data_IF_006047910922
#
_entry.id   IF_006047910922
#
_cell.length_a   1.000
_cell.length_b   1.000
_cell.length_c   1.000
_cell.angle_alpha   90.00
_cell.angle_beta   90.00
_cell.angle_gamma   90.00
#
_symmetry.space_group_name_H-M   'P 1'
#
loop_
_entity.id
_entity.type
_entity.pdbx_description
1 polymer ?
#
# COMPACT_ATOMS: atom_id res chain seq x y z
N UNK A 1 -9.33 -12.22 23.46
CA UNK A 1 -9.90 -11.26 24.81
C UNK A 1 -10.15 -12.79 25.54
N UNK A 2 -9.89 -12.45 27.12
CA UNK A 2 -9.83 -13.65 27.98
C UNK A 2 -11.74 -14.49 27.68
N UNK A 3 -11.82 -15.09 27.61
CA UNK A 3 -13.38 -15.71 27.60
C UNK A 3 -14.69 -14.67 28.50
N UNK A 4 -14.53 -14.22 29.33
CA UNK A 4 -15.39 -13.50 30.49
C UNK A 4 -15.82 -12.05 29.72
N UNK A 5 -14.34 -11.36 29.37
CA UNK A 5 -14.32 -10.22 28.81
C UNK A 5 -15.29 -10.73 27.28
N UNK A 6 -15.23 -11.46 26.29
CA UNK A 6 -15.82 -11.56 25.69
C UNK A 6 -16.90 -11.31 25.82
N UNK A 7 -17.68 -12.50 26.24
CA UNK A 7 -19.53 -12.82 26.64
C UNK A 7 -20.24 -11.37 26.88
N UNK A 8 -19.19 -10.78 27.78
CA UNK A 8 -19.65 -9.29 28.45
C UNK A 8 -19.58 -8.13 26.95
N UNK A 9 -18.64 -8.45 26.38
CA UNK A 9 -18.69 -7.34 25.35
C UNK A 9 -19.87 -7.67 24.61
N UNK A 10 -20.25 -8.91 23.94
CA UNK A 10 -20.84 -9.15 23.01
C UNK A 10 -22.56 -9.29 23.69
N UNK A 11 -22.75 -9.28 24.85
CA UNK A 11 -24.08 -9.25 25.69
C UNK A 11 -24.14 -7.51 25.68
N UNK A 12 -23.15 -6.57 26.10
CA UNK A 12 -23.34 -5.42 25.89
C UNK A 12 -23.10 -4.26 24.90
N UNK A 13 -22.36 -4.46 23.90
CA UNK A 13 -22.04 -3.96 22.48
C UNK A 13 -22.42 -4.51 21.21
N UNK A 14 -23.01 -5.87 21.23
CA UNK A 14 -23.03 -6.68 20.14
C UNK A 14 -24.29 -7.90 20.80
N UNK A 15 -25.30 -7.22 20.96
CA UNK A 15 -26.56 -8.13 21.60
C UNK A 15 -26.94 -9.30 20.63
N UNK A 16 -27.03 -8.37 19.04
CA UNK A 16 -27.33 -9.48 18.30
C UNK A 16 -26.43 -10.65 18.03
N UNK A 17 -25.39 -10.85 18.74
CA UNK A 17 -24.35 -11.56 18.62
C UNK A 17 -24.36 -12.70 19.68
N UNK A 18 -24.83 -12.00 20.71
CA UNK A 18 -24.14 -12.51 22.11
C UNK A 18 -24.65 -14.20 22.19
N UNK A 19 -25.89 -14.80 21.59
CA UNK A 19 -26.98 -15.88 21.71
C UNK A 19 -26.51 -17.22 19.87
N UNK A 20 -26.00 -16.55 19.49
CA UNK A 20 -24.86 -16.92 18.23
C UNK A 20 -23.47 -17.99 18.67
N UNK A 21 -24.05 -19.62 17.87
CA UNK A 21 -23.11 -20.44 18.37
C UNK A 21 -21.61 -20.18 17.16
N UNK A 22 -20.79 -21.11 17.93
CA UNK A 22 -19.38 -21.19 17.98
C UNK A 22 -19.44 -20.98 16.45
N UNK A 23 -19.98 -22.38 15.39
CA UNK A 23 -19.79 -22.26 14.20
C UNK A 23 -20.16 -20.63 12.94
N UNK A 24 -20.96 -19.72 13.88
CA UNK A 24 -21.31 -18.73 13.09
C UNK A 24 -19.94 -17.87 13.39
N UNK A 25 -19.30 -17.74 14.51
CA UNK A 25 -18.43 -17.35 14.19
C UNK A 25 -16.84 -17.44 13.52
N UNK A 26 -16.62 -19.09 13.53
CA UNK A 26 -16.13 -19.51 12.53
C UNK A 26 -15.86 -18.88 10.91
N UNK A 27 -17.59 -19.07 10.80
CA UNK A 27 -17.88 -19.10 9.39
C UNK A 27 -17.57 -17.26 9.16
N UNK A 28 -17.79 -16.51 10.13
CA UNK A 28 -17.31 -15.31 10.02
C UNK A 28 -16.13 -14.78 9.97
N UNK A 29 -14.84 -15.81 10.72
CA UNK A 29 -14.03 -15.60 10.56
C UNK A 29 -13.41 -16.20 8.98
N UNK A 30 -13.82 -16.86 8.68
CA UNK A 30 -13.79 -17.55 7.25
C UNK A 30 -13.60 -16.33 5.94
N UNK A 31 -14.86 -15.70 6.26
CA UNK A 31 -15.09 -14.47 5.53
C UNK A 31 -14.53 -13.47 5.71
N UNK A 32 -13.92 -13.10 6.80
CA UNK A 32 -12.82 -11.92 6.68
C UNK A 32 -11.64 -12.37 6.09
N UNK A 33 -11.19 -13.53 6.17
CA UNK A 33 -9.93 -14.19 6.08
C UNK A 33 -9.74 -14.10 4.72
N UNK A 34 -11.08 -14.41 3.80
CA UNK A 34 -11.10 -13.97 2.51
C UNK A 34 -10.98 -13.14 1.85
N UNK A 35 -11.96 -12.48 2.52
CA UNK A 35 -12.04 -10.73 2.27
C UNK A 35 -11.00 -10.25 2.32
N UNK A 36 -10.03 -10.10 3.12
CA UNK A 36 -8.49 -10.06 3.59
C UNK A 36 -7.89 -10.23 2.65
N UNK A 37 -7.96 -11.83 2.26
CA UNK A 37 -7.23 -12.31 0.50
C UNK A 37 -7.42 -11.38 -0.21
N UNK A 38 -8.63 -11.25 -0.78
CA UNK A 38 -8.91 -10.92 -1.70
C UNK A 38 -8.46 -9.36 -1.60
N UNK A 39 -8.68 -8.55 -0.68
CA UNK A 39 -7.92 -7.15 -0.48
C UNK A 39 -6.74 -7.49 -0.56
N UNK A 40 -5.99 -7.72 -0.06
CA UNK A 40 -4.54 -8.27 -0.35
C UNK A 40 -4.50 -8.34 -1.82
N UNK A 41 -5.02 -9.28 -2.26
CA UNK A 41 -5.01 -9.13 -4.14
C UNK A 41 -4.99 -8.03 -5.30
N UNK A 42 -5.95 -7.64 -4.54
CA UNK A 42 -6.49 -6.27 -5.47
C UNK A 42 -5.38 -5.28 -5.11
N UNK A 43 -5.17 -4.49 -3.63
CA UNK A 43 -4.47 -4.01 -3.51
C UNK A 43 -2.97 -4.09 -3.78
N UNK A 44 -2.70 -5.57 -4.06
CA UNK A 44 -1.33 -5.93 -4.35
C UNK A 44 -1.10 -6.85 -5.92
N UNK A 45 -1.83 -6.04 -6.95
CA UNK A 45 -1.52 -6.47 -7.97
C UNK A 45 -0.49 -6.30 -8.34
N UNK A 46 0.52 -7.42 -9.20
CA UNK A 46 1.68 -7.28 -10.07
C UNK A 46 2.10 -5.78 -10.88
N UNK A 47 1.07 -5.02 -11.23
CA UNK A 47 1.02 -3.62 -11.82
C UNK A 47 1.34 -2.53 -10.65
N UNK A 48 1.10 -2.95 -9.20
CA UNK A 48 1.47 -2.32 -7.83
C UNK A 48 2.91 -2.51 -7.84
N UNK A 49 3.00 -3.59 -7.96
CA UNK A 49 4.75 -4.28 -7.87
C UNK A 49 5.73 -3.56 -8.59
N UNK A 50 4.92 -3.37 -9.74
CA UNK A 50 6.31 -2.77 -10.65
C UNK A 50 6.35 -1.65 -10.34
N UNK A 51 5.06 -0.81 -10.53
CA UNK A 51 5.47 0.68 -10.48
C UNK A 51 5.87 0.97 -8.49
N UNK A 52 5.89 0.20 -7.66
CA UNK A 52 6.61 0.33 -6.56
C UNK A 52 8.09 0.30 -7.20
N UNK A 53 8.15 -0.67 -7.52
CA UNK A 53 9.35 -1.31 -8.12
C UNK A 53 10.26 0.52 -9.04
N UNK A 54 9.76 0.86 -9.78
CA UNK A 54 10.24 1.72 -10.56
C UNK A 54 10.02 3.13 -9.41
N UNK A 55 9.53 3.40 -8.89
CA UNK A 55 9.51 4.71 -7.45
C UNK A 55 10.43 4.21 -6.73
N UNK A 56 11.32 3.12 -6.43
CA UNK A 56 12.61 2.99 -5.90
C UNK A 56 13.54 3.39 -6.59
N UNK A 57 13.44 2.93 -8.06
CA UNK A 57 14.53 3.19 -8.93
C UNK A 57 14.99 4.54 -8.77
N UNK A 58 13.90 5.42 -9.47
CA UNK A 58 14.16 6.97 -9.19
C UNK A 58 14.58 7.50 -8.22
N UNK A 59 13.63 7.21 -7.34
CA UNK A 59 14.25 7.51 -5.86
C UNK A 59 15.67 7.55 -5.51
N UNK A 60 16.35 6.35 -5.95
CA UNK A 60 17.66 6.16 -5.91
C UNK A 60 18.61 6.82 -6.98
N UNK A 61 18.57 6.83 -8.22
CA UNK A 61 18.61 7.94 -9.13
C UNK A 61 18.76 9.31 -8.62
N UNK A 62 17.99 9.49 -7.85
CA UNK A 62 17.96 11.24 -7.11
C UNK A 62 18.61 11.34 -6.05
N UNK A 63 18.65 10.14 -5.52
CA UNK A 63 19.69 9.81 -4.00
C UNK A 63 21.23 10.36 -4.55
N UNK A 64 21.36 9.38 -5.25
CA UNK A 64 22.70 9.68 -6.07
C UNK A 64 23.29 10.71 -6.17
N UNK A 65 22.55 11.20 -7.09
CA UNK A 65 22.71 12.88 -7.96
C UNK A 65 22.73 13.49 -6.62
N UNK A 66 22.38 13.78 -5.16
CA UNK A 66 22.10 14.38 -4.33
C UNK A 66 21.28 15.35 -4.67
N UNK A 67 19.99 15.21 -5.11
CA UNK A 67 18.69 16.58 -5.19
C UNK A 67 17.78 15.87 -4.07
N UNK A 68 17.01 16.77 -3.84
CA UNK A 68 15.53 16.66 -3.00
C UNK A 68 14.67 15.92 -3.75
N UNK A 69 13.84 15.43 -3.32
CA UNK A 69 13.33 14.27 -3.54
C UNK A 69 12.03 15.02 -4.43
N UNK A 70 11.44 16.30 -4.27
CA UNK A 70 10.93 16.96 -4.93
C UNK A 70 11.42 17.14 -6.55
N UNK A 71 12.23 16.73 -6.77
CA UNK A 71 12.58 16.48 -8.06
C UNK A 71 12.14 15.64 -9.18
N UNK A 72 11.37 14.46 -8.19
CA UNK A 72 10.35 13.79 -8.93
C UNK A 72 9.33 14.20 -8.99
N UNK A 73 8.43 14.97 -8.70
CA UNK A 73 7.25 15.53 -8.81
C UNK A 73 7.48 16.83 -9.88
N UNK A 74 8.38 18.00 -9.68
CA UNK A 74 8.34 18.79 -10.34
C UNK A 74 9.05 18.67 -11.58
N UNK A 75 9.93 17.64 -12.22
CA UNK A 75 10.80 17.99 -13.23
C UNK A 75 10.38 16.12 -13.98
N UNK A 76 11.01 15.33 -12.99
CA UNK A 76 10.74 13.87 -13.33
C UNK A 76 9.69 13.66 -14.16
N UNK A 77 8.59 13.56 -13.46
CA UNK A 77 6.90 12.93 -13.89
C UNK A 77 6.81 13.70 -15.11
N UNK A 78 6.56 15.35 -14.84
CA UNK A 78 6.46 16.04 -16.02
C UNK A 78 7.13 15.83 -17.64
N UNK A 79 8.33 15.63 -17.58
CA UNK A 79 8.94 15.15 -18.23
C UNK A 79 8.83 13.54 -19.06
N UNK A 80 8.75 12.90 -18.10
CA UNK A 80 8.50 11.29 -18.46
C UNK A 80 7.41 11.22 -19.49
N UNK A 81 5.68 11.68 -18.76
CA UNK A 81 4.61 11.89 -19.60
C UNK A 81 4.72 12.22 -21.17
N UNK A 82 5.34 13.14 -21.78
CA UNK A 82 5.02 13.31 -22.64
C UNK A 82 5.76 12.49 -23.86
N UNK A 83 7.10 12.23 -23.17
CA UNK A 83 8.29 10.97 -23.98
C UNK A 83 6.93 9.90 -23.79
N UNK A 84 6.58 9.35 -22.97
CA UNK A 84 5.74 7.98 -22.89
C UNK A 84 4.94 7.86 -23.59
N UNK A 85 4.15 9.05 -24.01
CA UNK A 85 2.98 9.63 -24.88
C UNK A 85 3.46 9.77 -26.10
N UNK A 86 4.36 9.92 -26.55
CA UNK A 86 5.10 10.31 -27.65
C UNK A 86 5.68 8.46 -28.63
N UNK A 87 6.27 8.17 -27.56
CA UNK A 87 7.62 7.20 -28.01
C UNK A 87 6.05 5.48 -27.96
N UNK A 88 5.38 5.51 -27.11
CA UNK A 88 4.67 4.04 -26.62
C UNK A 88 3.23 4.45 -26.70
N UNK A 89 2.34 6.15 -26.06
CA UNK A 89 1.12 6.07 -26.80
C UNK A 89 0.50 6.59 -25.08
N UNK A 90 -0.36 7.42 -25.31
CA UNK A 90 -1.66 8.32 -24.19
C UNK A 90 -2.12 6.96 -23.08
N UNK A 91 -2.31 6.08 -23.13
CA UNK A 91 -2.48 4.52 -22.50
C UNK A 91 -1.29 4.28 -21.14
N UNK A 92 -0.16 4.06 -21.70
CA UNK A 92 0.64 4.24 -20.90
C UNK A 92 1.24 5.36 -20.34
N UNK A 93 1.13 6.07 -20.68
CA UNK A 93 1.56 7.60 -19.99
C UNK A 93 0.85 7.55 -18.75
N UNK A 94 -0.53 7.34 -18.60
CA UNK A 94 -1.06 7.48 -17.33
C UNK A 94 -0.93 6.17 -16.84
N UNK A 95 -0.53 5.38 -17.34
CA UNK A 95 0.13 4.57 -16.26
C UNK A 95 1.17 4.90 -15.22
N UNK A 96 1.86 6.09 -15.72
CA UNK A 96 2.64 6.73 -14.85
C UNK A 96 2.24 7.23 -12.89
N UNK A 97 0.86 7.70 -13.60
CA UNK A 97 0.32 8.37 -12.23
C UNK A 97 0.22 7.58 -11.15
N UNK A 98 0.24 6.26 -12.11
CA UNK A 98 0.44 5.39 -10.67
C UNK A 98 1.37 4.53 -9.60
N UNK A 99 2.63 5.31 -10.13
CA UNK A 99 4.08 5.58 -9.75
C UNK A 99 3.86 6.06 -8.64
N UNK A 100 3.65 6.03 -7.46
CA UNK A 100 4.30 6.73 -5.95
C UNK A 100 5.22 7.07 -6.03
N UNK A 101 5.65 8.40 -6.80
CA UNK A 101 6.30 9.33 -6.19
C UNK A 101 6.69 10.45 -5.78
N UNK A 102 5.10 10.33 -5.24
CA UNK A 102 4.66 11.79 -4.38
C UNK A 102 5.59 12.16 -2.82
N UNK A 103 6.23 13.38 -2.34
CA UNK A 103 7.06 13.22 -1.12
C UNK A 103 6.43 13.28 0.08
N UNK A 104 4.86 12.84 0.49
CA UNK A 104 4.48 12.60 1.28
C UNK A 104 4.81 10.69 1.41
N UNK A 105 5.12 9.96 0.03
CA UNK A 105 4.85 8.88 0.42
C UNK A 105 6.49 8.09 -0.09
N UNK A 106 7.70 9.33 -0.41
CA UNK A 106 8.90 8.91 -0.34
C UNK A 106 9.65 9.16 0.99
N UNK A 107 8.73 10.26 1.85
CA UNK A 107 9.53 10.14 3.13
C UNK A 107 9.32 8.62 3.91
N UNK A 108 7.62 8.31 4.09
CA UNK A 108 7.46 7.19 4.06
C UNK A 108 8.49 6.52 4.21
N UNK A 109 8.62 6.20 3.17
CA UNK A 109 9.90 4.96 2.86
C UNK A 109 10.97 5.03 3.18
N UNK A 110 11.57 6.19 3.23
CA UNK A 110 13.13 6.86 3.91
C UNK A 110 12.61 6.42 5.41
N UNK A 111 11.97 7.11 5.81
CA UNK A 111 11.84 6.03 7.08
C UNK A 111 11.85 4.81 7.32
N UNK A 112 11.09 3.90 6.64
CA UNK A 112 10.57 2.73 6.69
C UNK A 112 12.18 1.97 6.38
N UNK A 113 12.97 2.57 5.10
CA UNK A 113 14.56 1.89 4.86
C UNK A 113 15.22 2.83 6.02
N UNK A 114 15.42 3.44 6.77
CA UNK A 114 16.14 3.60 7.70
C UNK A 114 15.57 3.11 8.96
N UNK A 115 14.39 2.40 9.57
CA UNK A 115 13.76 1.31 10.47
C UNK A 115 14.38 0.08 10.17
N UNK A 116 14.91 -0.28 8.69
CA UNK A 116 15.49 -1.94 8.62
C UNK A 116 17.04 -1.59 8.88
N UNK A 117 17.54 -0.57 9.10
CA UNK A 117 18.88 -0.67 9.56
C UNK A 117 18.85 -0.95 10.88
N UNK A 118 19.57 -1.83 11.16
CA UNK A 118 19.99 -2.52 12.45
C UNK A 118 21.96 -1.79 13.09
N UNK A 119 21.69 -0.62 13.43
CA UNK A 119 22.93 0.00 13.94
C UNK A 119 23.48 -1.15 14.84
N UNK A 120 24.86 -1.92 14.04
CA UNK A 120 25.43 -2.62 14.94
C UNK A 120 26.67 -1.62 15.91
#
# INVERSE_FOLDING_TARGET
>A
MKPSKLRRHLETKHREHATKCTEFFKNKEQELRQSRKKIKKTAIGSFKENALKASYEVLMLIAKAGKPHTIAEELIVPAAKPMVSAMVGEKAAKDLDLVPLSNNTVKRRIDKMSDNIKVD
#
